data_IF_851745569852
#
_entry.id   IF_851745569852
#
_cell.length_a   1.000
_cell.length_b   1.000
_cell.length_c   1.000
_cell.angle_alpha   90.00
_cell.angle_beta   90.00
_cell.angle_gamma   90.00
#
_symmetry.space_group_name_H-M   'P 1'
#
loop_
_entity.id
_entity.type
_entity.pdbx_description
1 polymer ?
#
# COMPACT_ATOMS: atom_id res chain seq x y z
N UNK A 1 59.76 31.33 -3.56
CA UNK A 1 60.71 30.56 -4.16
C UNK A 1 60.02 29.20 -3.41
N UNK A 2 59.76 29.22 -2.24
CA UNK A 2 59.30 27.86 -1.63
C UNK A 2 57.61 27.16 -2.37
N UNK A 3 56.68 28.17 -2.35
CA UNK A 3 55.87 27.43 -2.50
C UNK A 3 54.88 27.37 -3.77
N UNK A 4 56.37 27.76 -5.20
CA UNK A 4 56.13 26.94 -6.40
C UNK A 4 56.81 26.17 -6.79
N UNK A 5 57.67 25.50 -6.16
CA UNK A 5 58.20 24.35 -6.13
C UNK A 5 57.21 22.87 -5.89
N UNK A 6 56.43 22.88 -5.38
CA UNK A 6 55.61 21.89 -4.21
C UNK A 6 54.35 22.07 -5.46
N UNK A 7 53.74 23.36 -6.16
CA UNK A 7 52.79 22.81 -7.19
C UNK A 7 53.09 22.24 -8.28
N UNK A 8 54.70 22.43 -8.64
CA UNK A 8 55.14 21.71 -9.90
C UNK A 8 55.53 20.49 -9.71
N UNK A 9 55.32 19.66 -8.45
CA UNK A 9 55.68 18.23 -8.42
C UNK A 9 54.72 17.59 -8.17
N UNK A 10 53.51 18.03 -7.86
CA UNK A 10 51.70 17.58 -7.57
C UNK A 10 51.19 17.14 -8.82
N UNK A 11 51.67 17.99 -10.06
CA UNK A 11 51.37 18.42 -11.08
C UNK A 11 52.12 17.00 -12.34
N UNK A 12 53.23 16.86 -11.93
CA UNK A 12 54.39 15.89 -12.82
C UNK A 12 53.78 14.11 -12.19
N UNK A 13 53.42 14.58 -10.78
CA UNK A 13 52.76 13.15 -10.52
C UNK A 13 50.96 12.98 -10.50
N UNK A 14 50.58 13.61 -11.06
CA UNK A 14 48.94 13.55 -11.68
C UNK A 14 49.51 12.97 -13.09
N UNK A 15 49.88 13.55 -13.91
CA UNK A 15 50.25 13.45 -15.40
C UNK A 15 50.97 11.21 -15.29
N UNK A 16 51.60 10.94 -14.64
CA UNK A 16 52.14 9.56 -14.58
C UNK A 16 51.16 8.77 -14.65
N UNK A 17 50.36 9.05 -13.92
CA UNK A 17 49.15 8.33 -13.31
C UNK A 17 48.19 8.09 -14.12
N UNK A 18 48.02 9.27 -14.88
CA UNK A 18 47.04 9.20 -16.36
C UNK A 18 47.38 8.78 -17.10
N UNK A 19 49.07 8.69 -17.94
CA UNK A 19 49.75 7.68 -18.87
C UNK A 19 49.48 6.21 -18.44
N UNK A 20 49.54 5.25 -17.55
CA UNK A 20 49.44 4.35 -16.73
C UNK A 20 48.17 3.38 -16.94
N UNK A 21 47.20 4.86 -17.11
CA UNK A 21 45.69 4.23 -16.95
C UNK A 21 45.12 4.36 -18.23
N UNK A 22 45.92 4.51 -19.56
CA UNK A 22 45.79 4.48 -20.67
C UNK A 22 46.29 3.76 -21.22
N UNK A 23 47.77 2.98 -20.92
CA UNK A 23 48.24 1.88 -21.27
C UNK A 23 47.65 0.94 -20.91
N UNK A 24 46.70 0.55 -19.43
CA UNK A 24 46.35 -0.48 -19.21
C UNK A 24 45.04 -0.58 -20.36
N UNK A 25 44.15 0.36 -20.96
CA UNK A 25 42.48 0.33 -21.57
C UNK A 25 43.42 -0.13 -23.09
N UNK A 26 44.71 -0.34 -23.66
CA UNK A 26 45.02 -0.54 -25.05
C UNK A 26 45.17 -2.22 -25.28
N UNK A 27 44.96 -3.00 -24.02
CA UNK A 27 45.55 -4.35 -23.92
C UNK A 27 44.60 -5.52 -24.41
N UNK A 28 43.54 -4.99 -24.23
CA UNK A 28 41.68 -5.63 -24.48
C UNK A 28 41.23 -5.71 -25.53
N UNK A 29 41.46 -4.93 -26.88
CA UNK A 29 40.83 -4.66 -27.93
C UNK A 29 42.04 -5.60 -29.25
N UNK A 30 42.47 -6.55 -28.64
CA UNK A 30 43.23 -7.48 -29.73
C UNK A 30 42.02 -9.26 -29.60
N UNK A 31 41.29 -9.49 -30.23
CA UNK A 31 40.73 -10.62 -30.54
C UNK A 31 39.63 -10.36 -31.19
N UNK A 32 39.62 -10.10 -32.41
CA UNK A 32 38.72 -10.32 -33.59
C UNK A 32 40.01 -10.24 -34.76
N UNK A 33 39.83 -11.81 -35.78
CA UNK A 33 40.62 -12.11 -36.51
C UNK A 33 39.73 -12.20 -37.52
N UNK A 34 39.89 -11.50 -39.21
CA UNK A 34 39.36 -11.91 -39.93
C UNK A 34 38.93 -12.52 -41.16
N UNK A 35 37.45 -12.42 -41.67
CA UNK A 35 36.62 -12.90 -43.22
C UNK A 35 37.84 -13.31 -43.75
N UNK A 36 37.45 -14.63 -44.60
CA UNK A 36 38.02 -14.49 -46.36
C UNK A 36 36.77 -14.67 -46.83
N UNK A 37 37.12 -13.68 -48.11
CA UNK A 37 36.14 -13.15 -49.47
C UNK A 37 36.52 -14.52 -50.23
N UNK A 38 34.77 -15.15 -50.55
CA UNK A 38 35.12 -16.43 -51.88
C UNK A 38 34.35 -15.65 -52.88
N UNK A 39 34.51 -15.30 -53.70
CA UNK A 39 33.81 -14.94 -55.39
C UNK A 39 32.59 -15.66 -55.32
N UNK A 40 31.81 -15.76 -56.74
CA UNK A 40 31.52 -16.92 -57.65
C UNK A 40 30.17 -16.62 -57.76
N UNK A 41 29.38 -15.81 -58.92
CA UNK A 41 28.81 -16.30 -60.28
C UNK A 41 27.73 -16.62 -60.13
N UNK A 42 26.27 -15.77 -60.43
CA UNK A 42 25.24 -16.32 -61.69
C UNK A 42 24.86 -17.57 -61.50
N UNK A 43 23.59 -18.28 -61.07
CA UNK A 43 22.83 -18.80 -61.99
C UNK A 43 21.65 -18.49 -61.50
N UNK A 44 20.03 -18.39 -62.78
CA UNK A 44 18.67 -18.37 -62.45
C UNK A 44 18.29 -19.60 -62.20
N UNK A 45 17.18 -19.56 -61.76
CA UNK A 45 15.75 -20.19 -61.74
C UNK A 45 15.25 -21.38 -60.68
N UNK A 46 14.46 -21.39 -60.47
CA UNK A 46 13.20 -22.44 -59.53
C UNK A 46 12.57 -22.21 -58.33
N UNK A 47 11.61 -22.13 -59.17
CA UNK A 47 9.87 -21.74 -58.23
C UNK A 47 9.75 -22.70 -57.46
N UNK A 48 9.38 -23.04 -56.15
CA UNK A 48 9.15 -24.03 -55.19
C UNK A 48 8.14 -23.10 -54.40
N UNK A 49 6.92 -22.56 -54.77
CA UNK A 49 5.58 -22.40 -53.52
C UNK A 49 5.66 -23.10 -52.25
N UNK A 50 6.59 -22.43 -51.82
CA UNK A 50 5.89 -22.84 -50.03
C UNK A 50 5.35 -22.14 -49.81
N UNK A 51 3.95 -23.15 -49.39
CA UNK A 51 2.94 -22.24 -48.02
C UNK A 51 3.42 -21.52 -47.19
N UNK A 52 3.84 -20.90 -46.60
CA UNK A 52 3.93 -20.58 -44.99
C UNK A 52 2.56 -20.25 -44.93
N UNK A 53 2.86 -21.25 -43.82
CA UNK A 53 1.17 -21.14 -43.13
C UNK A 53 2.01 -20.20 -41.80
N UNK A 54 1.19 -18.94 -41.84
CA UNK A 54 1.82 -17.62 -40.76
C UNK A 54 0.56 -18.57 -39.63
N UNK A 55 1.85 -19.07 -38.75
CA UNK A 55 1.35 -19.39 -37.16
C UNK A 55 1.12 -18.23 -36.94
N UNK A 56 0.09 -16.88 -36.42
CA UNK A 56 -0.60 -15.99 -35.77
C UNK A 56 -0.59 -16.86 -34.36
N UNK A 57 0.43 -16.37 -34.00
CA UNK A 57 1.12 -16.12 -32.46
C UNK A 57 0.16 -15.22 -31.51
N UNK A 58 -1.23 -16.22 -31.53
CA UNK A 58 -2.55 -15.52 -30.68
C UNK A 58 -1.78 -15.75 -28.66
N UNK A 59 -1.71 -14.43 -28.33
CA UNK A 59 -1.86 -14.48 -27.09
C UNK A 59 -0.90 -15.28 -26.41
N UNK A 60 0.33 -14.51 -25.81
CA UNK A 60 0.84 -15.30 -24.78
C UNK A 60 -0.18 -16.07 -23.34
N UNK A 61 -0.36 -16.67 -22.93
CA UNK A 61 -1.19 -17.13 -22.05
C UNK A 61 -0.38 -17.50 -20.63
N UNK A 62 -0.58 -16.27 -19.97
CA UNK A 62 -0.42 -16.58 -18.51
C UNK A 62 -0.11 -17.39 -18.24
N UNK A 63 1.16 -18.69 -17.78
CA UNK A 63 1.16 -19.69 -16.85
C UNK A 63 0.95 -19.58 -15.71
N UNK A 64 -0.51 -20.14 -15.05
CA UNK A 64 -1.17 -20.15 -14.20
C UNK A 64 0.26 -21.63 -13.40
N UNK A 65 0.33 -20.86 -12.19
CA UNK A 65 1.29 -21.44 -11.29
C UNK A 65 0.38 -21.92 -9.76
N UNK A 66 0.09 -22.23 -9.34
CA UNK A 66 -0.89 -22.04 -7.86
C UNK A 66 0.27 -22.21 -6.87
N UNK A 67 1.40 -23.30 -7.37
CA UNK A 67 2.32 -23.95 -6.89
C UNK A 67 3.43 -22.62 -6.14
N UNK A 68 3.37 -21.74 -6.84
CA UNK A 68 3.79 -20.68 -6.58
C UNK A 68 3.52 -19.54 -5.42
N UNK A 69 2.45 -19.88 -4.91
CA UNK A 69 1.62 -19.45 -4.00
C UNK A 69 1.93 -19.89 -2.42
N UNK A 70 2.35 -21.52 -2.13
CA UNK A 70 2.56 -22.08 -0.93
C UNK A 70 3.33 -21.65 -0.84
N UNK A 71 5.07 -21.40 -0.98
CA UNK A 71 5.86 -20.46 -0.26
C UNK A 71 5.90 -19.87 0.57
N UNK A 72 5.13 -18.37 0.05
CA UNK A 72 5.06 -17.68 1.12
C UNK A 72 3.68 -17.11 2.35
N UNK A 73 2.76 -18.29 1.78
CA UNK A 73 1.75 -18.91 2.85
C UNK A 73 2.62 -19.39 3.90
N UNK A 74 3.27 -20.47 3.82
CA UNK A 74 3.90 -20.97 4.11
C UNK A 74 5.06 -20.38 5.55
N UNK A 75 5.50 -19.05 4.97
CA UNK A 75 6.20 -18.40 5.54
C UNK A 75 5.80 -17.52 6.67
N UNK A 76 4.19 -16.96 5.91
CA UNK A 76 3.40 -16.42 7.12
C UNK A 76 3.38 -17.30 8.02
N UNK A 77 2.55 -18.32 7.66
CA UNK A 77 2.21 -19.26 8.71
C UNK A 77 2.84 -19.43 9.74
N UNK A 78 3.94 -19.99 9.22
CA UNK A 78 5.36 -19.91 10.14
C UNK A 78 6.04 -19.56 10.91
N UNK A 79 6.06 -18.49 10.35
CA UNK A 79 6.19 -17.18 10.99
C UNK A 79 5.48 -16.76 12.54
N UNK A 80 3.97 -16.55 12.24
CA UNK A 80 3.04 -16.35 13.50
C UNK A 80 3.20 -17.92 14.08
N UNK A 81 3.13 -19.14 13.67
CA UNK A 81 3.55 -19.61 14.62
C UNK A 81 4.83 -20.19 15.19
N UNK A 82 6.02 -19.77 15.05
CA UNK A 82 7.05 -19.32 15.64
C UNK A 82 6.69 -17.93 16.82
N UNK A 83 6.37 -16.89 16.22
CA UNK A 83 5.95 -16.14 17.32
C UNK A 83 5.32 -16.25 18.50
N UNK A 84 3.61 -17.20 18.24
CA UNK A 84 2.74 -17.84 19.40
C UNK A 84 3.79 -18.80 20.43
N UNK A 85 4.30 -19.81 19.56
CA UNK A 85 5.09 -20.81 20.17
C UNK A 85 6.59 -19.90 21.17
N UNK A 86 6.59 -18.66 20.24
CA UNK A 86 7.39 -18.00 21.40
C UNK A 86 7.37 -17.16 23.02
N UNK A 87 6.27 -17.28 22.47
CA UNK A 87 5.36 -16.95 23.67
C UNK A 87 4.27 -17.82 25.06
N UNK A 88 4.72 -18.99 24.29
CA UNK A 88 3.96 -20.32 25.38
C UNK A 88 4.03 -20.30 26.07
N UNK A 89 5.12 -20.21 26.81
CA UNK A 89 5.58 -20.62 28.37
C UNK A 89 5.73 -19.34 29.50
N UNK A 90 5.29 -18.07 28.64
CA UNK A 90 4.57 -16.79 29.49
C UNK A 90 3.64 -17.13 30.35
N UNK A 91 3.86 -16.55 31.37
CA UNK A 91 2.71 -16.30 32.56
C UNK A 91 2.26 -15.03 32.08
N UNK A 92 0.99 -14.63 32.43
CA UNK A 92 0.34 -13.38 32.00
C UNK A 92 1.59 -12.11 32.63
N UNK A 93 1.34 -12.04 33.76
CA UNK A 93 2.47 -10.89 34.53
C UNK A 93 3.76 -10.63 33.94
N UNK A 94 4.34 -11.61 33.22
CA UNK A 94 5.64 -11.33 32.76
C UNK A 94 6.04 -10.55 31.75
N UNK A 95 7.18 -10.27 31.35
CA UNK A 95 7.64 -9.01 30.47
C UNK A 95 8.67 -10.01 29.31
N UNK A 96 8.31 -9.12 28.08
CA UNK A 96 9.33 -8.96 26.92
C UNK A 96 10.30 -9.00 27.44
N UNK A 97 11.69 -9.58 26.96
CA UNK A 97 12.61 -9.20 27.00
C UNK A 97 13.34 -8.05 25.70
N UNK A 98 14.31 -7.72 25.24
CA UNK A 98 14.86 -7.25 24.34
C UNK A 98 15.03 -7.93 23.20
N UNK A 99 15.29 -9.17 23.62
CA UNK A 99 16.07 -10.52 22.75
C UNK A 99 14.49 -10.52 22.05
N UNK A 100 13.60 -11.29 22.78
CA UNK A 100 12.21 -12.01 22.56
C UNK A 100 11.51 -10.65 21.55
N UNK A 101 11.48 -9.68 21.96
CA UNK A 101 11.08 -8.42 21.45
C UNK A 101 11.99 -8.32 19.88
N UNK A 102 12.65 -8.27 19.54
CA UNK A 102 13.62 -8.56 18.10
C UNK A 102 12.89 -9.54 17.64
N UNK A 103 13.06 -10.51 17.97
CA UNK A 103 12.37 -11.82 17.87
C UNK A 103 11.26 -11.33 16.97
N UNK A 104 10.16 -11.28 17.89
CA UNK A 104 8.97 -10.72 17.15
C UNK A 104 8.94 -9.70 16.50
N UNK A 105 9.82 -8.77 16.49
CA UNK A 105 9.42 -8.07 15.37
C UNK A 105 10.50 -8.53 13.91
N UNK A 106 11.18 -9.37 13.62
CA UNK A 106 11.82 -10.41 12.54
C UNK A 106 11.10 -11.36 11.84
N UNK A 107 10.18 -11.96 12.68
CA UNK A 107 8.94 -12.89 13.05
C UNK A 107 7.74 -11.97 11.99
N UNK A 108 7.36 -10.68 12.97
CA UNK A 108 6.36 -9.67 12.34
C UNK A 108 6.78 -9.53 11.14
N UNK A 109 8.25 -9.10 10.89
CA UNK A 109 8.50 -8.80 9.25
C UNK A 109 7.83 -9.71 8.39
N UNK A 110 8.84 -10.65 8.39
CA UNK A 110 8.65 -11.94 7.94
C UNK A 110 6.79 -12.36 7.55
N UNK A 111 6.15 -12.23 8.33
CA UNK A 111 4.84 -12.43 8.49
C UNK A 111 3.82 -11.78 7.52
N UNK A 112 4.57 -9.75 7.58
CA UNK A 112 3.70 -9.45 6.75
C UNK A 112 4.25 -8.99 5.54
N UNK A 113 5.15 -9.57 5.02
CA UNK A 113 5.69 -9.47 3.53
C UNK A 113 5.67 -10.55 3.16
N UNK A 114 5.45 -11.68 3.41
CA UNK A 114 4.91 -12.93 3.33
C UNK A 114 3.17 -13.44 3.27
N UNK A 115 2.97 -12.65 3.60
CA UNK A 115 0.72 -12.59 3.56
C UNK A 115 0.75 -11.57 2.43
N UNK A 116 1.17 -10.29 1.83
CA UNK A 116 1.40 -9.78 1.27
C UNK A 116 1.65 -10.31 -0.15
N UNK A 117 2.76 -10.56 -0.09
CA UNK A 117 3.50 -11.98 -1.68
C UNK A 117 2.61 -13.01 -1.73
N UNK A 118 1.84 -13.32 -0.82
CA UNK A 118 0.74 -14.86 -0.55
C UNK A 118 -0.23 -13.94 -1.93
N UNK A 119 -0.58 -13.12 -0.84
CA UNK A 119 -2.16 -12.32 -1.36
C UNK A 119 -1.80 -11.99 -3.25
N UNK A 120 -1.08 -11.22 -3.29
CA UNK A 120 -0.27 -10.76 -4.56
C UNK A 120 -0.33 -11.87 -5.88
N UNK A 121 0.46 -12.71 -5.46
CA UNK A 121 0.26 -14.42 -6.46
C UNK A 121 -1.34 -14.70 -6.33
N UNK A 122 -1.63 -15.13 -5.00
CA UNK A 122 -3.38 -15.43 -4.92
C UNK A 122 -4.17 -14.87 -6.51
N UNK A 123 -4.14 -13.20 -6.21
CA UNK A 123 -4.63 -12.66 -6.90
C UNK A 123 -4.26 -12.86 -8.75
N UNK A 124 -3.13 -12.66 -8.59
CA UNK A 124 -2.36 -12.33 -9.57
C UNK A 124 -2.00 -13.51 -11.05
N UNK A 125 -1.69 -14.68 -9.49
CA UNK A 125 -1.39 -15.87 -10.87
C UNK A 125 -1.97 -17.02 -10.91
N UNK A 126 -3.33 -17.02 -9.91
CA UNK A 126 -4.24 -18.08 -10.07
C UNK A 126 -5.47 -18.12 -10.58
N UNK A 127 -5.74 -18.93 -10.96
CA UNK A 127 -7.09 -18.68 -12.08
C UNK A 127 -8.32 -18.07 -11.63
N UNK A 128 -8.57 -18.59 -10.53
CA UNK A 128 -9.68 -17.89 -9.78
C UNK A 128 -9.48 -16.23 -9.52
N UNK A 129 -8.04 -16.00 -8.98
CA UNK A 129 -7.49 -14.58 -8.96
C UNK A 129 -7.49 -13.93 -10.32
N UNK A 130 -6.91 -14.69 -11.09
CA UNK A 130 -7.23 -13.77 -12.80
C UNK A 130 -8.80 -13.64 -13.31
N UNK A 131 -9.49 -14.76 -13.08
CA UNK A 131 -10.57 -14.61 -12.93
C UNK A 131 -11.47 -13.17 -12.20
N UNK A 132 -11.09 -13.09 -11.54
CA UNK A 132 -11.92 -11.48 -10.03
C UNK A 132 -10.92 -10.48 -10.75
N UNK A 133 -9.74 -10.17 -11.04
CA UNK A 133 -9.57 -9.20 -11.68
C UNK A 133 -10.10 -9.06 -13.06
N UNK A 134 -9.97 -10.09 -14.32
CA UNK A 134 -10.96 -9.64 -14.95
C UNK A 134 -12.27 -9.22 -15.02
N UNK A 135 -12.96 -10.23 -14.26
CA UNK A 135 -14.44 -9.96 -13.68
C UNK A 135 -14.98 -8.43 -13.58
N UNK A 136 -13.72 -7.77 -12.65
CA UNK A 136 -13.89 -6.22 -11.72
C UNK A 136 -12.66 -5.51 -13.15
N UNK A 137 -12.12 -5.98 -13.53
CA UNK A 137 -11.52 -4.82 -15.06
C UNK A 137 -10.53 -4.40 -13.61
N UNK A 138 -10.00 -4.78 -13.17
CA UNK A 138 -8.71 -4.23 -12.17
C UNK A 138 -7.12 -4.42 -12.95
N UNK A 139 -6.84 -3.18 -12.73
CA UNK A 139 -5.37 -2.91 -12.67
C UNK A 139 -4.48 -3.63 -11.96
N UNK A 140 -3.33 -3.20 -12.11
CA UNK A 140 -1.54 -3.54 -11.20
C UNK A 140 -1.73 -3.12 -9.92
N UNK A 141 -2.33 -1.26 -10.22
CA UNK A 141 -2.13 -0.65 -9.00
C UNK A 141 -3.47 -1.12 -8.03
N UNK A 142 -4.75 -1.44 -8.63
CA UNK A 142 -6.02 -1.49 -7.76
C UNK A 142 -5.52 -2.87 -7.16
N UNK A 143 -5.45 -4.00 -7.94
CA UNK A 143 -4.63 -5.22 -6.82
C UNK A 143 -4.03 -4.90 -5.74
N UNK A 144 -2.95 -4.15 -5.85
CA UNK A 144 -1.65 -4.19 -5.32
C UNK A 144 -2.87 -3.15 -3.40
N UNK A 145 -3.47 -2.32 -4.29
CA UNK A 145 -4.88 -1.79 -2.94
C UNK A 145 -4.98 -2.50 -2.34
N UNK A 146 -5.62 -3.35 -3.00
CA UNK A 146 -6.70 -4.23 -2.44
C UNK A 146 -5.84 -5.27 -1.65
N UNK A 147 -5.04 -5.83 -1.61
CA UNK A 147 -4.22 -6.65 -1.15
C UNK A 147 -3.57 -5.81 0.25
N UNK A 148 -2.80 -4.89 0.19
CA UNK A 148 -2.28 -3.38 1.37
C UNK A 148 -3.86 -3.93 2.27
N UNK A 149 -4.72 -3.20 1.68
CA UNK A 149 -6.18 -3.20 2.79
C UNK A 149 -7.03 -4.24 3.42
N UNK A 150 -6.45 -5.72 2.73
CA UNK A 150 -6.65 -6.96 3.27
C UNK A 150 -5.48 -7.15 4.41
N UNK A 151 -4.42 -6.82 4.02
CA UNK A 151 -2.88 -7.09 5.11
C UNK A 151 -3.40 -6.24 6.21
N UNK A 152 -4.01 -4.87 5.95
CA UNK A 152 -4.34 -4.13 7.29
C UNK A 152 -4.90 -4.21 8.00
N UNK A 153 -6.67 -5.21 7.36
CA UNK A 153 -7.76 -5.18 7.80
C UNK A 153 -7.09 -6.66 9.35
N UNK A 154 -6.25 -7.64 8.47
CA UNK A 154 -5.70 -8.89 9.33
C UNK A 154 -4.88 -8.15 10.73
N UNK A 155 -3.79 -7.19 10.21
CA UNK A 155 -3.30 -6.40 11.47
C UNK A 155 -4.63 -5.62 12.53
N UNK A 156 -5.52 -5.46 11.88
CA UNK A 156 -6.51 -4.55 12.95
C UNK A 156 -7.42 -5.55 13.44
N UNK A 157 -7.17 -6.92 13.01
CA UNK A 157 -8.11 -8.18 13.80
C UNK A 157 -7.12 -8.78 15.02
N UNK A 158 -5.75 -8.75 14.64
CA UNK A 158 -4.63 -8.92 15.77
C UNK A 158 -4.75 -8.38 16.87
N UNK A 159 -4.88 -6.62 16.63
CA UNK A 159 -4.79 -5.89 17.30
C UNK A 159 -5.84 -5.59 18.31
N UNK A 160 -6.92 -5.78 17.39
CA UNK A 160 -8.26 -5.92 18.27
C UNK A 160 -8.30 -7.35 19.00
N UNK A 161 -8.10 -8.22 19.12
CA UNK A 161 -8.02 -9.44 19.44
C UNK A 161 -7.19 -9.35 20.89
N UNK A 162 -5.76 -9.19 20.41
CA UNK A 162 -4.80 -8.42 21.45
C UNK A 162 -5.29 -7.51 22.53
N UNK A 163 -6.02 -6.58 22.27
CA UNK A 163 -6.49 -5.70 23.31
C UNK A 163 -7.74 -6.38 23.61
N UNK A 164 -9.11 -6.64 23.19
CA UNK A 164 -10.09 -8.07 23.93
C UNK A 164 -9.42 -8.76 25.44
N UNK A 165 -7.89 -9.30 25.02
CA UNK A 165 -7.25 -10.54 25.72
C UNK A 165 -6.99 -9.58 26.98
N UNK A 166 -6.22 -8.52 26.64
CA UNK A 166 -5.61 -7.62 27.57
C UNK A 166 -6.34 -7.02 28.85
N UNK A 167 -7.48 -6.26 27.97
CA UNK A 167 -8.53 -5.65 28.59
C UNK A 167 -9.69 -7.07 29.81
N UNK A 168 -9.82 -7.82 29.29
CA UNK A 168 -10.43 -8.75 29.70
C UNK A 168 -9.87 -9.00 31.11
N UNK A 169 -8.68 -9.17 30.95
CA UNK A 169 -7.57 -9.68 32.25
C UNK A 169 -7.38 -8.51 32.92
N UNK A 170 -6.60 -7.30 32.56
CA UNK A 170 -6.45 -6.23 33.39
C UNK A 170 -7.11 -5.48 34.29
N UNK A 171 -8.31 -5.19 33.37
CA UNK A 171 -9.14 -4.22 33.72
C UNK A 171 -10.07 -4.10 34.94
N UNK A 172 -10.46 -5.89 34.89
CA UNK A 172 -10.78 -6.17 35.98
C UNK A 172 -9.63 -6.34 37.85
N UNK A 173 -8.85 -6.17 37.15
CA UNK A 173 -7.87 -6.52 38.30
C UNK A 173 -7.09 -5.22 39.37
N UNK A 174 -6.76 -4.13 38.25
CA UNK A 174 -6.01 -2.90 38.31
C UNK A 174 -6.21 -1.88 37.49
N UNK A 175 -6.93 -1.20 36.76
CA UNK A 175 -6.82 -0.45 35.95
C UNK A 175 -5.48 0.53 35.42
N UNK A 176 -4.72 1.23 36.74
CA UNK A 176 -4.03 1.18 36.70
C UNK A 176 -2.08 0.79 36.37
N UNK A 177 -2.07 -0.54 37.58
CA UNK A 177 -0.92 -1.53 37.67
C UNK A 177 -1.10 -3.13 37.06
N UNK A 178 -2.70 -3.35 36.87
CA UNK A 178 -2.33 -4.49 35.85
C UNK A 178 -1.38 -4.67 34.53
N UNK A 179 -0.66 -5.62 34.59
CA UNK A 179 0.02 -5.84 32.96
C UNK A 179 -0.35 -7.12 32.52
N UNK A 180 -0.05 -7.56 31.27
CA UNK A 180 -0.38 -8.33 30.61
C UNK A 180 0.95 -8.73 29.17
N UNK A 181 1.45 -9.57 29.03
CA UNK A 181 2.99 -9.76 28.40
C UNK A 181 2.23 -9.53 26.86
N UNK A 182 0.73 -10.09 26.57
CA UNK A 182 0.37 -10.14 25.30
C UNK A 182 0.30 -8.30 24.91
N UNK A 183 0.58 -7.40 25.81
CA UNK A 183 0.30 -5.80 25.52
C UNK A 183 1.35 -5.72 24.52
N UNK A 184 2.95 -6.38 25.18
CA UNK A 184 3.82 -5.82 25.31
C UNK A 184 4.47 -6.92 23.64
N UNK A 185 3.97 -8.29 23.55
CA UNK A 185 4.92 -9.09 22.37
C UNK A 185 4.10 -8.38 21.49
N UNK A 186 2.62 -8.07 21.43
CA UNK A 186 2.14 -7.57 20.27
C UNK A 186 2.20 -5.97 19.50
N UNK A 187 2.51 -5.31 20.32
CA UNK A 187 3.51 -3.82 20.01
C UNK A 187 4.70 -4.78 19.77
N UNK A 188 5.65 -4.88 19.98
CA UNK A 188 6.87 -5.66 19.21
C UNK A 188 6.57 -6.42 17.85
N UNK A 189 5.69 -7.46 17.87
CA UNK A 189 5.25 -8.08 16.60
C UNK A 189 4.25 -6.86 15.40
N UNK A 190 3.94 -5.56 16.01
CA UNK A 190 3.17 -5.26 15.31
C UNK A 190 3.84 -4.02 14.60
N UNK A 191 5.04 -3.24 15.57
CA UNK A 191 5.93 -2.32 15.12
C UNK A 191 6.30 -2.67 13.39
N UNK A 192 6.68 -3.82 12.85
CA UNK A 192 7.29 -4.46 11.60
C UNK A 192 6.02 -4.24 10.26
N UNK A 193 4.71 -4.15 11.11
CA UNK A 193 3.79 -4.04 10.10
C UNK A 193 3.71 -2.48 9.81
N UNK A 194 3.92 -1.43 10.93
CA UNK A 194 3.72 -0.03 10.65
C UNK A 194 4.92 -0.03 9.52
N UNK A 195 6.03 -0.17 9.58
CA UNK A 195 7.15 -0.26 8.66
C UNK A 195 6.66 -0.42 7.20
N UNK A 196 6.44 -2.15 7.37
CA UNK A 196 5.77 -2.58 6.18
C UNK A 196 4.89 -1.74 5.23
N UNK A 197 3.79 -1.37 5.84
CA UNK A 197 2.54 -0.59 5.48
C UNK A 197 3.02 1.21 4.56
N UNK A 198 3.98 1.63 5.44
CA UNK A 198 4.37 2.71 4.87
C UNK A 198 5.17 2.42 3.63
N UNK A 199 5.91 1.27 3.44
CA UNK A 199 6.57 0.60 1.94
C UNK A 199 5.54 0.17 1.12
N UNK A 200 4.46 -0.79 1.43
CA UNK A 200 2.80 -1.09 0.55
C UNK A 200 2.17 0.28 0.51
N UNK A 201 2.48 0.64 0.98
CA UNK A 201 1.57 2.10 0.62
C UNK A 201 2.24 2.91 -0.85
N UNK A 202 3.54 2.92 -0.51
CA UNK A 202 4.56 3.61 -1.51
C UNK A 202 4.47 2.33 -2.56
N UNK A 203 4.20 1.64 -2.80
CA UNK A 203 4.18 0.72 -4.07
C UNK A 203 2.77 0.75 -4.37
N UNK A 204 1.67 1.14 -3.89
CA UNK A 204 0.46 1.34 -4.69
C UNK A 204 0.69 2.82 -5.07
N UNK A 205 1.07 3.67 -4.91
CA UNK A 205 1.35 5.15 -5.52
C UNK A 205 2.26 5.08 -6.27
N UNK A 206 3.71 4.62 -6.33
CA UNK A 206 4.27 4.17 -7.42
C UNK A 206 3.54 3.62 -8.40
N UNK A 207 2.60 2.74 -8.56
CA UNK A 207 1.91 2.13 -9.26
C UNK A 207 0.61 3.10 -9.77
N UNK A 208 0.13 3.37 -9.03
CA UNK A 208 -0.64 4.61 -9.70
C UNK A 208 -0.19 5.67 -10.32
N UNK A 209 0.90 6.22 -9.76
CA UNK A 209 1.46 7.03 -10.70
C UNK A 209 2.20 6.82 -12.09
N UNK A 210 2.77 5.30 -12.29
CA UNK A 210 3.24 4.92 -14.19
C UNK A 210 1.65 4.29 -14.31
N UNK A 211 0.48 4.15 -14.07
CA UNK A 211 -0.91 4.06 -14.53
C UNK A 211 -1.19 5.39 -15.19
N UNK A 212 -1.07 6.42 -14.64
CA UNK A 212 -1.18 8.16 -14.72
C UNK A 212 -0.27 8.39 -16.00
N UNK A 213 0.40 8.12 -15.96
CA UNK A 213 1.65 8.70 -16.99
C UNK A 213 1.43 7.68 -18.41
N UNK A 214 1.40 6.40 -18.21
CA UNK A 214 0.42 5.78 -19.42
C UNK A 214 -0.86 6.21 -20.12
N UNK A 215 -1.44 6.85 -18.85
CA UNK A 215 -2.86 7.37 -19.52
C UNK A 215 -2.58 8.19 -20.73
N UNK A 216 -1.79 9.25 -19.80
CA UNK A 216 -1.56 10.79 -20.29
C UNK A 216 -0.52 10.18 -21.95
N UNK A 217 0.61 9.61 -21.98
CA UNK A 217 1.02 9.18 -23.17
C UNK A 217 0.24 8.25 -24.25
N UNK A 218 -1.26 8.09 -23.99
CA UNK A 218 -1.96 7.42 -24.92
C UNK A 218 -1.63 6.26 -24.98
N UNK A 219 -0.83 5.48 -24.59
CA UNK A 219 -0.12 4.16 -24.57
C UNK A 219 -0.80 3.02 -23.77
N UNK A 220 -1.67 3.26 -22.74
CA UNK A 220 -3.00 2.96 -22.06
C UNK A 220 -3.62 1.93 -23.56
N UNK A 221 -3.15 0.62 -23.18
CA UNK A 221 -3.88 -0.54 -24.28
C UNK A 221 -5.47 -0.02 -24.00
N UNK A 222 -6.04 0.04 -25.46
CA UNK A 222 -7.24 0.20 -24.85
C UNK A 222 -7.90 -1.55 -24.88
N UNK A 223 -8.10 -1.87 -23.70
CA UNK A 223 -9.36 -2.70 -23.29
C UNK A 223 -10.65 -1.89 -23.52
N UNK A 224 -10.97 -2.17 -24.55
CA UNK A 224 -12.48 -1.70 -25.33
C UNK A 224 -13.25 -1.75 -24.24
N UNK A 225 -13.73 -0.41 -23.89
CA UNK A 225 -15.10 -0.02 -23.37
C UNK A 225 -15.53 1.37 -23.38
N UNK A 226 -15.67 1.81 -24.46
CA UNK A 226 -15.87 2.74 -25.29
C UNK A 226 -16.66 4.20 -24.66
N UNK A 227 -16.19 5.29 -23.74
CA UNK A 227 -17.41 6.38 -23.79
C UNK A 227 -17.84 7.23 -25.19
N UNK A 228 -18.84 6.63 -25.62
CA UNK A 228 -19.23 7.06 -26.49
C UNK A 228 -19.59 8.49 -26.15
N UNK A 229 -19.01 9.68 -27.42
CA UNK A 229 -19.57 10.28 -27.77
C UNK A 229 -19.11 11.54 -28.71
N UNK A 230 -19.01 10.94 -30.25
CA UNK A 230 -18.08 12.57 -31.31
C UNK A 230 -18.46 11.15 -32.79
N UNK A 231 -18.69 11.90 -33.48
CA UNK A 231 -19.21 11.91 -35.26
C UNK A 231 -18.13 10.91 -35.81
N UNK A 232 -18.44 9.93 -36.71
CA UNK A 232 -17.11 9.47 -37.21
C UNK A 232 -16.99 10.05 -38.26
N UNK A 233 -15.12 10.26 -38.75
CA UNK A 233 -14.75 10.67 -39.93
C UNK A 233 -14.15 9.76 -40.47
N UNK A 234 -14.66 9.43 -41.68
CA UNK A 234 -14.28 8.44 -42.82
C UNK A 234 -12.80 9.12 -43.28
N UNK A 235 -12.10 7.35 -42.93
CA UNK A 235 -10.44 7.84 -43.77
C UNK A 235 -9.74 6.34 -43.01
N UNK A 236 -9.79 5.67 -44.24
CA UNK A 236 -8.85 3.84 -43.96
C UNK A 236 -7.62 4.72 -44.72
N UNK A 237 -6.84 3.88 -44.47
CA UNK A 237 -5.27 3.99 -44.86
C UNK A 237 -4.25 5.21 -44.20
N UNK A 238 -3.44 4.31 -43.48
CA UNK A 238 -2.02 4.09 -43.52
C UNK A 238 -1.29 3.33 -42.59
N UNK A 239 -0.73 2.39 -43.36
CA UNK A 239 0.26 1.70 -42.41
C UNK A 239 1.65 1.48 -42.43
N UNK A 240 1.98 2.94 -41.57
CA UNK A 240 3.44 3.16 -42.01
C UNK A 240 4.07 3.38 -40.24
N UNK A 241 5.10 2.23 -40.01
CA UNK A 241 6.53 2.62 -39.50
C UNK A 241 6.39 3.35 -38.04
N UNK A 242 6.04 2.05 -36.96
CA UNK A 242 6.87 2.23 -35.87
C UNK A 242 8.30 2.80 -35.41
N UNK A 243 8.43 3.86 -35.10
CA UNK A 243 9.47 3.84 -34.52
C UNK A 243 10.33 3.66 -33.65
N UNK A 244 11.61 3.39 -33.36
CA UNK A 244 12.65 2.46 -32.49
C UNK A 244 12.01 3.25 -31.04
N UNK A 245 11.95 4.21 -30.93
CA UNK A 245 11.50 4.95 -29.68
C UNK A 245 9.72 4.45 -29.37
N UNK A 246 9.15 3.68 -29.94
CA UNK A 246 8.34 3.28 -29.30
C UNK A 246 7.60 1.72 -28.63
N UNK A 247 8.97 1.31 -29.35
CA UNK A 247 9.57 -0.34 -28.65
C UNK A 247 10.02 -0.07 -27.30
N UNK A 248 10.93 0.86 -27.36
CA UNK A 248 11.78 1.00 -26.08
C UNK A 248 10.63 1.90 -24.74
N UNK A 249 9.75 2.43 -25.45
CA UNK A 249 8.55 3.00 -24.16
C UNK A 249 7.93 1.59 -23.65
N UNK A 250 7.61 0.28 -24.44
CA UNK A 250 7.03 -0.82 -23.83
C UNK A 250 8.20 -1.28 -23.13
N UNK A 251 8.88 -1.63 -23.28
CA UNK A 251 10.15 -2.46 -22.63
C UNK A 251 10.25 -1.38 -20.73
N UNK A 252 9.94 -0.53 -20.72
CA UNK A 252 9.93 0.74 -19.62
C UNK A 252 8.71 0.55 -18.69
N UNK A 253 8.11 -0.45 -18.95
CA UNK A 253 6.89 -0.61 -17.98
C UNK A 253 7.26 -1.47 -16.90
N UNK A 254 7.30 -1.21 -15.76
CA UNK A 254 7.05 -2.21 -14.63
C UNK A 254 6.84 -3.59 -14.82
N UNK A 255 7.69 -4.48 -15.36
CA UNK A 255 6.92 -6.01 -15.69
C UNK A 255 6.88 -6.68 -14.28
N UNK A 256 6.13 -7.32 -13.73
CA UNK A 256 5.81 -8.47 -12.58
C UNK A 256 6.52 -9.16 -12.79
N UNK A 257 7.97 -9.24 -12.27
CA UNK A 257 8.65 -10.41 -12.37
C UNK A 257 7.87 -11.37 -11.15
N UNK A 258 7.19 -12.55 -10.94
CA UNK A 258 7.39 -13.61 -10.07
C UNK A 258 5.94 -12.77 -9.23
N UNK A 259 4.98 -12.11 -9.29
CA UNK A 259 4.17 -11.47 -8.31
C UNK A 259 4.43 -10.33 -7.17
N UNK A 260 6.23 -10.00 -7.30
CA UNK A 260 6.14 -8.77 -6.50
C UNK A 260 6.41 -8.08 -7.73
N UNK A 261 6.08 -6.52 -7.84
CA UNK A 261 6.46 -5.36 -8.23
C UNK A 261 8.06 -5.41 -8.64
N UNK A 262 9.00 -5.72 -9.87
CA UNK A 262 10.56 -5.73 -10.20
C UNK A 262 10.82 -4.41 -9.75
N UNK A 263 11.09 -3.67 -8.23
CA UNK A 263 11.09 -2.28 -8.31
C UNK A 263 12.82 -2.74 -8.57
N UNK A 264 13.36 -1.20 -9.68
CA UNK A 264 14.12 -1.13 -10.12
C UNK A 264 14.07 -2.16 -11.72
N UNK A 265 13.66 -1.33 -12.92
CA UNK A 265 14.10 -1.25 -14.16
C UNK A 265 13.90 0.48 -13.89
N UNK A 266 14.83 1.24 -13.65
CA UNK A 266 15.01 2.65 -13.85
C UNK A 266 14.45 3.30 -15.26
N UNK A 267 13.12 2.63 -15.76
CA UNK A 267 12.78 3.25 -17.32
C UNK A 267 12.88 4.74 -17.13
N UNK A 268 13.46 5.20 -18.30
CA UNK A 268 14.08 6.45 -18.52
C UNK A 268 12.71 7.68 -18.01
N UNK A 269 11.27 7.32 -17.65
CA UNK A 269 10.56 8.04 -17.12
C UNK A 269 10.01 7.97 -16.09
N UNK A 270 10.51 8.35 -14.57
CA UNK A 270 10.25 8.63 -13.64
C UNK A 270 9.49 7.79 -12.87
N UNK A 271 10.19 7.19 -12.09
CA UNK A 271 8.88 6.80 -11.04
C UNK A 271 9.37 7.75 -9.93
N UNK A 272 8.20 8.09 -9.02
CA UNK A 272 8.23 8.57 -7.96
C UNK A 272 9.12 8.47 -6.92
N UNK A 273 10.41 9.27 -6.46
CA UNK A 273 11.11 8.79 -5.51
C UNK A 273 10.34 8.40 -4.38
N UNK A 274 11.00 7.51 -3.85
CA UNK A 274 10.17 7.23 -2.12
C UNK A 274 10.49 8.30 -0.95
N UNK A 275 11.40 9.15 -1.06
CA UNK A 275 11.51 9.97 -0.67
C UNK A 275 10.27 11.41 -0.63
N UNK A 276 9.86 11.58 -2.02
CA UNK A 276 8.94 12.43 -2.70
C UNK A 276 7.44 11.89 -1.84
N UNK A 277 7.23 10.46 -2.40
CA UNK A 277 6.16 10.11 -1.63
C UNK A 277 5.82 10.55 -0.14
N UNK A 278 7.28 10.05 1.24
CA UNK A 278 7.03 10.41 2.49
C UNK A 278 6.61 11.68 2.21
N UNK A 279 7.23 12.83 1.94
CA UNK A 279 6.99 14.37 1.82
C UNK A 279 5.39 14.67 1.23
N UNK A 280 5.20 13.93 0.65
CA UNK A 280 3.50 14.22 0.00
C UNK A 280 2.37 13.36 0.93
N UNK A 281 2.54 12.57 1.83
CA UNK A 281 1.37 11.77 2.34
C UNK A 281 2.24 12.12 3.64
N UNK A 282 2.65 13.37 4.33
CA UNK A 282 3.20 13.43 5.96
C UNK A 282 2.01 12.98 7.03
N UNK A 283 1.07 13.43 7.23
CA UNK A 283 0.32 12.68 7.78
C UNK A 283 0.28 11.34 7.89
N UNK A 284 0.08 10.60 6.92
CA UNK A 284 0.22 9.48 7.08
C UNK A 284 1.19 8.61 7.22
N UNK A 285 2.56 8.90 7.07
CA UNK A 285 3.64 8.77 7.01
C UNK A 285 3.94 8.65 8.91
N UNK A 286 3.91 10.37 9.16
CA UNK A 286 3.55 10.95 10.52
C UNK A 286 3.01 9.55 11.37
N UNK A 287 1.75 9.27 10.98
CA UNK A 287 1.08 8.43 12.05
C UNK A 287 1.38 7.03 12.10
N UNK A 288 1.71 6.75 10.81
CA UNK A 288 2.36 5.05 10.85
C UNK A 288 4.00 5.19 11.38
N UNK A 289 4.62 5.84 11.79
CA UNK A 289 6.18 6.52 12.74
C UNK A 289 5.81 6.51 14.04
N UNK A 290 5.08 7.74 14.03
CA UNK A 290 4.62 7.49 15.58
C UNK A 290 4.14 6.58 16.42
N UNK A 291 2.79 5.78 15.44
CA UNK A 291 2.49 4.22 16.00
C UNK A 291 3.92 3.16 16.27
N UNK A 292 3.99 3.02 15.02
CA UNK A 292 5.13 2.02 15.24
C UNK A 292 6.26 2.19 15.72
N UNK A 293 7.06 3.78 16.40
CA UNK A 293 7.80 3.48 16.80
C UNK A 293 8.09 3.93 17.91
N UNK A 294 7.20 5.19 18.19
CA UNK A 294 7.13 5.55 19.84
C UNK A 294 6.13 5.02 20.82
N UNK A 295 5.05 4.45 20.43
CA UNK A 295 3.82 3.22 20.25
C UNK A 295 5.25 2.53 20.91
N UNK A 296 5.69 1.97 20.14
CA UNK A 296 6.60 0.67 20.98
C UNK A 296 7.64 0.87 22.06
N UNK A 297 8.53 1.74 22.18
CA UNK A 297 9.21 2.52 22.74
C UNK A 297 8.56 2.98 24.08
N UNK A 298 7.20 3.90 24.12
CA UNK A 298 6.35 3.71 25.57
C UNK A 298 6.11 2.77 25.67
N UNK A 299 5.44 1.55 25.06
CA UNK A 299 4.61 0.27 25.60
C UNK A 299 6.20 -0.35 26.35
N UNK A 300 7.19 -0.19 25.01
CA UNK A 300 8.35 -1.62 26.23
C UNK A 300 9.34 -1.16 27.00
N UNK A 301 9.22 0.19 26.97
CA UNK A 301 10.72 0.95 28.02
C UNK A 301 9.70 1.55 29.13
N UNK A 302 9.10 2.85 28.19
CA UNK A 302 8.45 4.27 29.26
C UNK A 302 7.42 3.90 30.13
N UNK A 303 6.62 3.00 30.19
CA UNK A 303 5.88 2.29 30.65
C UNK A 303 5.54 1.99 32.19
N UNK A 304 7.04 1.15 32.25
CA UNK A 304 7.30 0.47 33.37
C UNK A 304 6.31 -0.51 33.95
N UNK A 305 5.03 -1.22 33.21
CA UNK A 305 4.38 -1.85 33.78
C UNK A 305 3.09 -1.48 33.98
N UNK A 306 2.78 0.11 34.11
CA UNK A 306 1.60 0.42 33.96
C UNK A 306 0.55 0.54 33.24
N UNK A 307 -0.83 0.52 33.00
CA UNK A 307 -2.12 1.15 32.47
C UNK A 307 -1.69 0.10 30.99
N UNK A 308 -1.69 -1.17 31.34
CA UNK A 308 -1.79 -2.06 30.42
C UNK A 308 -3.57 -2.01 29.76
N UNK A 309 -4.33 -2.30 31.22
CA UNK A 309 -5.96 -1.92 30.58
C UNK A 309 -5.87 -0.27 29.43
N UNK A 310 -5.25 0.60 30.01
CA UNK A 310 -5.11 1.63 28.83
C UNK A 310 -4.75 1.60 27.17
N UNK A 311 -3.98 1.03 27.58
CA UNK A 311 -3.17 0.46 26.14
C UNK A 311 -3.98 -0.94 25.39
N UNK A 312 -5.01 -1.48 25.96
CA UNK A 312 -5.93 -2.35 25.79
C UNK A 312 -7.09 -1.83 24.76
N UNK A 313 -7.46 -0.59 25.19
CA UNK A 313 -8.53 0.46 24.21
C UNK A 313 -8.08 0.89 23.39
N UNK A 314 -6.68 1.32 23.72
CA UNK A 314 -6.50 1.55 21.95
C UNK A 314 -5.92 0.52 21.44
N UNK A 315 -5.62 -0.83 21.33
CA UNK A 315 -5.46 -1.62 20.32
C UNK A 315 -6.99 -1.61 19.91
N UNK A 316 -7.98 -1.70 20.49
CA UNK A 316 -9.42 -1.97 20.29
C UNK A 316 -9.88 -1.04 19.33
N UNK A 317 -9.28 0.41 19.45
CA UNK A 317 -9.20 1.38 18.37
C UNK A 317 -9.61 1.35 16.83
N UNK A 318 -8.88 -0.16 16.85
CA UNK A 318 -8.63 -0.62 14.92
C UNK A 318 -9.77 -1.76 14.58
N UNK A 319 -10.88 -1.58 15.57
CA UNK A 319 -11.82 -2.37 15.35
C UNK A 319 -12.58 -1.66 13.91
N UNK A 320 -12.09 -1.07 13.54
CA UNK A 320 -13.57 0.27 12.74
C UNK A 320 -12.77 -0.41 11.13
N UNK A 321 -10.76 -0.44 11.23
CA UNK A 321 -10.20 -0.52 10.74
C UNK A 321 -10.74 -1.80 9.62
N UNK A 322 -11.14 -3.02 9.68
CA UNK A 322 -11.33 -3.89 8.81
C UNK A 322 -12.62 -3.30 7.59
N UNK A 323 -13.72 -2.54 8.63
CA UNK A 323 -15.04 -2.29 8.00
C UNK A 323 -14.15 -0.57 6.58
N UNK A 324 -13.62 -0.14 7.75
CA UNK A 324 -12.67 0.89 6.12
C UNK A 324 -12.30 0.22 5.01
N UNK A 325 -10.97 -0.33 5.08
CA UNK A 325 -10.50 -1.30 4.23
C UNK A 325 -11.41 -2.12 3.32
N UNK A 326 -12.43 -2.59 4.19
CA UNK A 326 -13.36 -3.35 2.67
C UNK A 326 -14.33 -2.65 2.22
N UNK A 327 -14.81 -1.30 2.69
CA UNK A 327 -15.33 -0.17 2.17
C UNK A 327 -14.23 0.39 0.91
N UNK A 328 -13.23 0.40 1.35
CA UNK A 328 -12.06 0.69 -0.21
C UNK A 328 -12.19 -0.31 -1.20
N UNK A 329 -11.76 -1.18 -0.83
CA UNK A 329 -12.01 -3.15 -1.61
C UNK A 329 -13.44 -2.78 -2.69
N UNK A 330 -14.17 -2.36 -2.10
CA UNK A 330 -15.62 -2.34 -3.06
C UNK A 330 -15.57 -1.11 -3.93
N UNK A 331 -15.02 -0.03 -3.37
CA UNK A 331 -15.34 1.16 -3.59
C UNK A 331 -14.09 0.62 -5.13
N UNK A 332 -12.84 0.29 -4.78
CA UNK A 332 -12.17 -0.28 -5.65
C UNK A 332 -12.22 -0.99 -6.85
N UNK A 333 -13.32 -2.32 -6.61
CA UNK A 333 -13.99 -3.23 -7.29
C UNK A 333 -15.01 -2.33 -7.97
N UNK A 334 -15.71 -0.66 -7.94
CA UNK A 334 -16.59 -0.34 -8.67
C UNK A 334 -17.96 -0.62 -7.80
N UNK A 335 -17.93 -1.04 -7.09
CA UNK A 335 -19.62 -1.55 -6.16
C UNK A 335 -19.78 -0.27 -5.29
N UNK A 336 -19.77 0.83 -5.51
CA UNK A 336 -20.32 1.71 -5.22
C UNK A 336 -21.68 2.07 -4.87
N UNK A 337 -22.88 1.65 -5.98
CA UNK A 337 -24.08 1.59 -6.34
C UNK A 337 -24.60 0.22 -5.36
N UNK A 338 -23.65 -0.40 -4.80
CA UNK A 338 -24.31 -1.73 -4.37
C UNK A 338 -25.12 -1.67 -2.63
N UNK A 339 -25.97 -2.18 -1.96
CA UNK A 339 -26.45 -2.61 -0.52
C UNK A 339 -25.33 -2.61 -0.25
N UNK A 340 -24.14 -3.77 0.01
CA UNK A 340 -23.32 -3.78 0.26
C UNK A 340 -22.46 -2.49 0.72
N UNK A 341 -22.15 -1.87 -0.01
CA UNK A 341 -21.15 -0.70 0.13
C UNK A 341 -22.09 0.18 0.61
N UNK A 342 -22.99 0.48 1.14
CA UNK A 342 -23.97 1.26 2.19
C UNK A 342 -23.93 0.64 3.20
N UNK A 343 -24.12 -0.45 3.38
CA UNK A 343 -24.32 -1.34 4.65
C UNK A 343 -22.84 -1.54 5.70
N UNK A 344 -22.10 -1.76 4.66
CA UNK A 344 -20.64 -1.66 4.93
C UNK A 344 -20.09 -0.33 5.56
N UNK A 345 -20.47 0.84 4.76
CA UNK A 345 -20.34 2.44 5.20
C UNK A 345 -20.77 2.36 6.32
N UNK A 346 -22.13 2.38 6.78
CA UNK A 346 -22.91 2.28 8.19
C UNK A 346 -22.15 1.89 8.94
N UNK A 347 -21.98 -0.03 8.82
CA UNK A 347 -21.09 -0.39 9.83
C UNK A 347 -19.80 -0.12 10.14
N UNK A 348 -19.19 0.47 9.30
CA UNK A 348 -17.93 1.88 9.07
C UNK A 348 -18.15 2.63 10.15
N UNK A 349 -19.14 3.46 9.99
CA UNK A 349 -19.03 4.94 10.87
C UNK A 349 -19.33 4.80 12.47
N UNK A 350 -20.58 3.68 12.35
CA UNK A 350 -20.93 2.97 13.84
C UNK A 350 -19.66 2.52 14.75
N UNK A 351 -18.63 1.73 13.79
CA UNK A 351 -17.52 0.79 14.89
C UNK A 351 -16.49 2.16 15.13
N UNK A 352 -16.50 3.04 14.07
CA UNK A 352 -15.58 4.28 13.72
C UNK A 352 -15.81 5.54 14.91
N UNK A 353 -17.30 5.74 15.33
CA UNK A 353 -17.15 6.39 16.14
C UNK A 353 -17.43 5.49 17.35
N UNK A 354 -17.31 4.53 17.56
CA UNK A 354 -17.48 3.82 19.26
C UNK A 354 -15.86 3.84 19.33
N UNK A 355 -15.29 2.92 19.07
CA UNK A 355 -14.42 2.57 18.88
C UNK A 355 -13.01 3.91 18.90
N UNK A 356 -12.80 4.87 18.07
CA UNK A 356 -12.12 5.73 17.39
C UNK A 356 -12.50 6.77 18.35
N UNK A 357 -13.40 7.43 18.36
CA UNK A 357 -14.55 8.79 18.86
C UNK A 357 -14.91 8.61 20.19
N UNK A 358 -15.77 8.03 20.69
CA UNK A 358 -16.14 7.95 21.71
C UNK A 358 -15.55 7.04 22.88
N UNK A 359 -14.48 6.01 22.76
CA UNK A 359 -13.94 5.15 23.39
C UNK A 359 -12.66 6.25 24.17
N UNK A 360 -11.97 6.67 23.42
CA UNK A 360 -11.00 7.60 24.41
C UNK A 360 -11.35 8.67 25.43
N UNK A 361 -12.36 9.61 25.47
CA UNK A 361 -13.11 10.14 26.27
C UNK A 361 -13.60 9.57 27.25
N UNK A 362 -14.23 8.22 27.10
CA UNK A 362 -14.36 6.80 28.13
C UNK A 362 -13.39 6.38 29.15
N UNK A 363 -12.15 6.35 28.20
CA UNK A 363 -10.92 6.25 28.97
C UNK A 363 -10.89 7.17 30.00
N UNK A 364 -10.40 8.31 29.53
CA UNK A 364 -9.80 9.40 30.00
C UNK A 364 -10.69 9.39 31.63
N UNK A 365 -12.36 9.85 31.20
CA UNK A 365 -12.93 9.39 32.36
C UNK A 365 -12.98 8.59 32.97
N UNK A 366 -13.19 7.50 32.81
CA UNK A 366 -13.06 6.17 33.94
C UNK A 366 -11.10 6.32 34.76
N UNK A 367 -10.38 6.72 34.48
CA UNK A 367 -9.12 7.95 35.13
C UNK A 367 -9.51 8.33 35.52
N UNK A 368 -10.12 9.31 35.78
CA UNK A 368 -11.00 10.23 36.42
C UNK A 368 -11.45 9.71 37.76
N UNK A 369 -13.00 9.21 37.61
CA UNK A 369 -13.19 8.24 38.75
C UNK A 369 -11.92 7.07 39.57
N UNK A 370 -10.97 6.74 39.14
CA UNK A 370 -10.27 6.19 39.53
C UNK A 370 -9.03 6.36 40.59
N UNK A 371 -8.87 8.17 39.94
CA UNK A 371 -8.14 9.10 40.96
C UNK A 371 -8.44 9.76 41.65
N UNK A 372 -9.75 9.50 41.68
CA UNK A 372 -10.40 10.60 42.41
C UNK A 372 -10.76 11.80 41.93
N UNK A 373 -10.97 12.51 41.11
CA UNK A 373 -10.02 13.58 40.73
C UNK A 373 -11.48 14.47 39.59
N UNK A 374 -11.78 15.57 39.51
CA UNK A 374 -12.69 16.20 38.09
C UNK A 374 -12.13 15.90 37.08
N UNK A 375 -12.90 15.41 35.92
CA UNK A 375 -12.37 15.08 34.75
C UNK A 375 -11.56 15.94 34.22
N UNK A 376 -11.70 17.26 34.40
CA UNK A 376 -10.66 18.52 33.60
C UNK A 376 -9.54 18.49 34.29
N UNK A 377 -9.35 18.53 35.85
CA UNK A 377 -8.18 18.44 36.36
C UNK A 377 -7.37 17.09 36.12
N UNK A 378 -8.23 15.83 36.20
CA UNK A 378 -7.61 14.63 35.88
C UNK A 378 -6.92 14.25 34.62
N UNK A 379 -7.72 15.27 33.39
CA UNK A 379 -6.64 15.30 32.33
C UNK A 379 -5.90 16.23 32.29
N UNK A 380 -5.54 17.27 33.32
CA UNK A 380 -4.24 18.61 32.95
C UNK A 380 -3.56 17.91 33.76
N UNK A 381 -3.64 17.04 34.82
CA UNK A 381 -2.50 16.47 36.20
C UNK A 381 -1.48 15.13 35.31
N UNK A 382 -2.32 14.49 33.70
CA UNK A 382 -1.58 13.62 33.05
C UNK A 382 -0.59 14.17 32.57
N UNK A 383 1.07 13.66 32.66
CA UNK A 383 2.27 13.94 32.27
C UNK A 383 2.19 14.65 30.68
N UNK A 384 3.01 15.76 30.41
CA UNK A 384 3.33 16.61 29.45
C UNK A 384 3.22 15.47 28.09
N UNK A 385 4.06 14.29 28.33
CA UNK A 385 3.91 13.44 27.18
C UNK A 385 2.87 12.58 26.96
N UNK A 386 1.94 11.96 28.08
CA UNK A 386 0.73 11.19 27.72
C UNK A 386 -0.59 12.46 26.93
N UNK A 387 -0.46 13.33 27.37
CA UNK A 387 -0.80 14.93 26.69
C UNK A 387 -0.84 14.64 25.46
N UNK A 388 -0.16 14.80 25.22
CA UNK A 388 0.81 15.26 23.57
C UNK A 388 0.47 13.93 23.13
N UNK A 389 0.63 12.90 22.95
CA UNK A 389 0.48 11.21 22.75
C UNK A 389 -1.06 11.18 22.54
N UNK A 390 -1.80 11.49 23.18
CA UNK A 390 -3.27 11.41 23.30
C UNK A 390 -3.90 12.36 22.44
N UNK A 391 -3.61 13.55 22.26
CA UNK A 391 -3.83 14.70 21.27
C UNK A 391 -3.68 14.48 19.89
N UNK A 392 -2.47 13.49 19.65
CA UNK A 392 -1.67 13.13 18.31
C UNK A 392 -2.20 12.45 18.08
N UNK A 393 -2.87 11.47 18.44
CA UNK A 393 -3.52 10.12 18.06
C UNK A 393 -5.15 10.58 18.09
N UNK A 394 -5.65 11.19 18.52
CA UNK A 394 -7.02 11.79 18.73
C UNK A 394 -7.72 12.26 17.30
N UNK A 395 -6.53 13.55 17.16
CA UNK A 395 -7.19 14.69 16.33
C UNK A 395 -7.07 14.20 15.03
N UNK A 396 -6.74 13.23 14.47
CA UNK A 396 -6.46 12.63 13.52
C UNK A 396 -8.04 11.51 13.09
N UNK A 397 -8.39 11.15 14.25
CA UNK A 397 -9.65 10.62 14.46
C UNK A 397 -10.74 11.27 14.39
N UNK A 398 -10.55 12.31 15.09
CA UNK A 398 -11.93 13.67 14.92
C UNK A 398 -11.57 14.33 13.43
N UNK A 399 -10.83 14.16 12.51
CA UNK A 399 -10.54 14.83 11.62
C UNK A 399 -11.34 13.80 10.42
N UNK A 400 -11.03 12.50 10.52
CA UNK A 400 -11.28 11.20 9.20
C UNK A 400 -12.89 10.75 9.63
N UNK A 401 -13.46 10.75 11.13
CA UNK A 401 -14.79 11.20 11.19
C UNK A 401 -15.29 11.92 10.98
N UNK A 402 -15.11 13.22 10.67
CA UNK A 402 -15.84 14.73 10.24
C UNK A 402 -16.01 14.31 8.93
N UNK A 403 -15.32 13.90 8.39
CA UNK A 403 -15.04 13.05 6.79
C UNK A 403 -15.84 11.95 6.39
N UNK A 404 -15.85 11.15 6.77
CA UNK A 404 -17.09 10.08 6.55
C UNK A 404 -18.46 10.70 7.17
N UNK A 405 -18.82 11.02 7.99
CA UNK A 405 -20.07 11.84 8.39
C UNK A 405 -20.35 12.84 6.96
N UNK A 406 -19.89 13.64 7.09
CA UNK A 406 -20.25 14.40 5.49
C UNK A 406 -20.12 13.40 4.42
N UNK A 407 -19.29 12.83 4.46
CA UNK A 407 -19.69 11.89 3.22
C UNK A 407 -20.81 10.82 3.43
N UNK A 408 -21.42 10.31 4.31
CA UNK A 408 -22.53 9.90 4.39
C UNK A 408 -23.55 10.32 4.66
N UNK A 409 -24.01 11.87 5.50
CA UNK A 409 -24.75 13.07 5.09
C UNK A 409 -24.97 13.40 3.14
N UNK A 410 -23.83 13.71 2.28
CA UNK A 410 -24.11 13.86 1.24
C UNK A 410 -24.49 12.28 0.62
N UNK A 411 -24.70 11.15 0.69
CA UNK A 411 -25.20 10.02 -0.07
C UNK A 411 -26.71 10.01 0.66
N UNK A 412 -26.97 10.15 1.42
CA UNK A 412 -28.40 10.29 2.04
C UNK A 412 -29.36 11.53 1.60
N UNK A 413 -28.92 12.54 1.63
CA UNK A 413 -29.56 13.52 1.35
C UNK A 413 -29.73 13.74 0.00
N UNK A 414 -28.46 13.56 -1.00
CA UNK A 414 -28.58 12.82 -2.51
C UNK A 414 -30.02 12.00 -2.54
N UNK A 415 -29.91 10.84 -2.38
CA UNK A 415 -31.00 9.80 -2.60
C UNK A 415 -32.30 10.70 -1.48
N UNK A 416 -32.54 10.90 -0.53
CA UNK A 416 -34.02 11.76 -0.59
C UNK A 416 -34.62 13.34 -1.57
N UNK A 417 -33.48 14.00 -1.75
CA UNK A 417 -34.02 14.79 -2.72
C UNK A 417 -34.61 13.96 -4.13
N UNK A 418 -33.30 12.81 -4.32
CA UNK A 418 -33.92 11.88 -5.89
C UNK A 418 -35.58 11.39 -5.51
N UNK A 419 -35.83 11.06 -3.97
CA UNK A 419 -36.72 10.47 -3.77
C UNK A 419 -38.00 11.70 -3.90
N UNK A 420 -37.36 12.26 -3.48
CA UNK A 420 -38.60 13.63 -3.07
C UNK A 420 -38.88 14.18 -4.73
N UNK A 421 -37.98 14.43 -5.67
CA UNK A 421 -38.35 14.84 -6.95
C UNK A 421 -38.49 13.76 -8.00
N UNK A 422 -38.94 12.08 -7.31
CA UNK A 422 -39.53 11.25 -8.23
C UNK A 422 -40.92 11.01 -7.82
N UNK A 423 -41.28 11.52 -6.34
CA UNK A 423 -42.70 11.97 -5.55
C UNK A 423 -43.33 12.58 -6.34
N UNK A 424 -42.39 13.69 -6.99
CA UNK A 424 -42.96 14.92 -7.02
C UNK A 424 -42.94 15.25 -8.83
N UNK A 425 -42.28 14.18 -9.53
CA UNK A 425 -42.07 14.20 -10.65
C UNK A 425 -43.24 12.95 -11.45
N UNK A 426 -44.06 12.32 -10.75
CA UNK A 426 -44.94 11.29 -10.64
C UNK A 426 -46.76 11.47 -10.53
N UNK A 427 -46.13 13.26 -10.36
CA UNK A 427 -47.28 14.20 -10.42
C UNK A 427 -47.18 15.24 -11.63
N UNK A 428 -45.85 15.21 -12.32
CA UNK A 428 -45.96 16.04 -13.20
C UNK A 428 -44.85 15.88 -14.48
N UNK A 429 -45.53 15.17 -15.31
CA UNK A 429 -44.83 14.96 -16.46
C UNK A 429 -44.88 16.26 -16.89
N UNK A 430 -43.81 16.98 -17.61
CA UNK A 430 -43.41 17.50 -18.47
C UNK A 430 -41.78 18.85 -18.70
N UNK A 431 -41.26 17.77 -19.31
CA UNK A 431 -39.98 18.88 -19.90
C UNK A 431 -38.83 19.61 -18.93
N UNK A 432 -37.47 19.28 -18.79
CA UNK A 432 -36.60 20.14 -18.77
C UNK A 432 -35.16 19.58 -18.15
N UNK A 433 -34.26 19.81 -19.49
CA UNK A 433 -32.80 19.63 -19.10
C UNK A 433 -31.78 20.22 -18.21
N UNK A 434 -31.28 19.29 -17.41
CA UNK A 434 -30.57 19.45 -16.06
C UNK A 434 -28.86 19.29 -16.04
N UNK A 435 -28.21 19.99 -16.54
CA UNK A 435 -26.67 19.94 -16.38
C UNK A 435 -25.72 19.46 -15.04
N UNK A 436 -24.76 18.54 -15.67
CA UNK A 436 -24.30 17.53 -14.30
C UNK A 436 -23.03 18.57 -13.67
N UNK A 437 -22.97 18.89 -12.32
CA UNK A 437 -21.71 19.33 -12.21
C UNK A 437 -20.67 18.54 -12.00
N UNK A 438 -19.26 18.49 -12.69
CA UNK A 438 -18.05 18.44 -12.27
C UNK A 438 -17.68 17.50 -11.68
N UNK A 439 -16.79 16.44 -11.99
CA UNK A 439 -16.11 15.72 -11.15
C UNK A 439 -14.92 15.63 -10.78
N UNK A 440 -14.18 17.04 -10.48
CA UNK A 440 -13.10 17.76 -10.32
C UNK A 440 -12.81 17.61 -8.85
N UNK A 441 -13.65 17.26 -7.72
CA UNK A 441 -13.01 17.01 -6.20
C UNK A 441 -13.31 15.68 -5.86
N UNK A 442 -13.80 14.77 -6.16
CA UNK A 442 -13.88 13.58 -5.60
C UNK A 442 -12.33 12.60 -6.13
N UNK A 443 -11.28 13.12 -6.35
CA UNK A 443 -10.05 12.81 -6.72
C UNK A 443 -9.07 12.87 -5.44
N UNK A 444 -9.46 14.12 -4.90
CA UNK A 444 -8.56 14.22 -3.83
C UNK A 444 -9.14 13.69 -2.14
N UNK A 445 -10.09 13.40 -2.15
CA UNK A 445 -10.77 12.37 -1.34
C UNK A 445 -10.20 11.04 -1.36
N UNK A 446 -9.96 10.44 -2.46
CA UNK A 446 -8.99 9.17 -3.25
C UNK A 446 -7.63 9.20 -2.63
N UNK A 447 -7.17 10.27 -2.09
CA UNK A 447 -5.32 10.28 -1.88
C UNK A 447 -5.29 10.57 -0.50
N UNK A 448 -6.37 10.40 0.32
CA UNK A 448 -6.35 10.79 2.28
C UNK A 448 -7.17 9.07 2.63
N UNK A 449 -7.63 8.36 2.17
CA UNK A 449 -7.79 7.04 2.23
C UNK A 449 -7.64 6.20 2.28
#
# INVERSE_FOLDING_TARGET
IVYAKKKRNSQEKNNDATSNLEQRLIGHRQLFRPIPTANVKNRRVGGARRRNRIAMSGGGAIKTDPRGCIFPLLYSLGSFGLACASLWELKPSDRITVQRGALLISLGFVYFVALTEFLNKLILRTTVGLSFVKKYRLRISDVLDITNKIVSAVQATFSCVAGFIVCRWSCPLNFLQASHFLSESYAWFAASYFFYDIWSMYKVYAAEASNRIMTTLGLAATNNGAARNGKPSTGAADALDQKPSEVQALSDIPSISNGTLSILSAGKMGIPSFVRYMISHKLMVFHHLFIGSYGLVVIAYLRGGLGDCVFSFMYMMELSTPFVSFRGILSTMGLKDSKMYVINGLVMLFTFFWCRVFLMPYVCYYYSQVVNLPFFEAIWRLPRGCKISILALFLPQLYWFRLMLRGAIKVFFKNKISAGNNAVANGAATNGTGLKPSQSKDSEIRSLM
#
